data_IF_202052280933
#
_entry.id   IF_202052280933
#
_cell.length_a   1.000
_cell.length_b   1.000
_cell.length_c   1.000
_cell.angle_alpha   90.00
_cell.angle_beta   90.00
_cell.angle_gamma   90.00
#
_symmetry.space_group_name_H-M   'P 1'
#
loop_
_entity.id
_entity.type
_entity.pdbx_description
1 polymer ?
2 non-polymer ?
3 non-polymer ?
4 non-polymer ?
5 water ?
#
# COMPACT_ATOMS: atom_id res chain seq x y z
N UNK A 7 8.99 4.08 -19.54
CA UNK A 7 8.32 3.60 -20.74
C UNK A 7 8.36 2.09 -20.82
N UNK A 8 9.36 1.50 -20.16
CA UNK A 8 9.58 0.06 -20.20
C UNK A 8 8.62 -0.68 -19.29
N UNK A 9 8.39 -1.97 -19.61
CA UNK A 9 7.55 -2.78 -18.73
C UNK A 9 8.25 -2.98 -17.40
N UNK A 10 7.47 -3.24 -16.35
CA UNK A 10 8.01 -3.52 -15.01
C UNK A 10 8.83 -2.38 -14.41
N UNK A 11 8.49 -1.15 -14.78
CA UNK A 11 9.25 0.02 -14.34
C UNK A 11 8.50 0.86 -13.32
N UNK A 12 7.65 0.21 -12.52
CA UNK A 12 6.88 0.91 -11.51
C UNK A 12 7.74 1.75 -10.57
N UNK A 13 8.89 1.24 -10.14
CA UNK A 13 9.75 2.00 -9.23
C UNK A 13 10.21 3.33 -9.88
N UNK A 14 10.61 3.25 -11.14
CA UNK A 14 11.01 4.43 -11.88
C UNK A 14 9.86 5.43 -12.06
N UNK A 15 8.67 4.92 -12.37
CA UNK A 15 7.49 5.76 -12.52
C UNK A 15 7.12 6.50 -11.24
N UNK A 16 7.11 5.78 -10.13
CA UNK A 16 6.76 6.38 -8.83
C UNK A 16 7.81 7.41 -8.46
N UNK A 17 9.08 7.04 -8.64
CA UNK A 17 10.20 7.94 -8.36
C UNK A 17 10.05 9.25 -9.15
N UNK A 18 9.68 9.14 -10.42
CA UNK A 18 9.49 10.31 -11.26
C UNK A 18 8.35 11.19 -10.76
N UNK A 19 7.24 10.58 -10.37
CA UNK A 19 6.12 11.32 -9.80
C UNK A 19 6.56 12.08 -8.57
N UNK A 20 7.37 11.44 -7.74
CA UNK A 20 7.84 12.02 -6.49
C UNK A 20 8.84 13.15 -6.73
N UNK A 21 9.86 12.86 -7.53
CA UNK A 21 10.98 13.78 -7.68
C UNK A 21 10.74 14.84 -8.74
N UNK A 22 9.84 14.57 -9.68
CA UNK A 22 9.69 15.43 -10.85
C UNK A 22 8.35 16.14 -10.95
N UNK A 23 7.52 16.01 -9.92
CA UNK A 23 6.25 16.71 -9.87
C UNK A 23 5.97 17.16 -8.44
N UNK A 24 4.98 18.01 -8.26
CA UNK A 24 4.57 18.46 -6.93
C UNK A 24 3.19 17.91 -6.60
N UNK A 25 2.71 17.01 -7.44
CA UNK A 25 1.38 16.42 -7.29
C UNK A 25 1.31 15.57 -6.02
N UNK A 26 0.07 15.47 -5.53
CA UNK A 26 -0.19 14.68 -4.36
C UNK A 26 -0.54 13.39 -5.08
N UNK A 27 0.20 12.33 -4.78
CA UNK A 27 0.00 11.05 -5.44
C UNK A 27 -1.04 10.28 -4.67
N UNK A 28 -2.20 10.10 -5.29
CA UNK A 28 -3.30 9.42 -4.62
C UNK A 28 -3.33 7.92 -4.94
N UNK A 29 -3.22 7.10 -3.89
CA UNK A 29 -3.18 5.65 -4.06
C UNK A 29 -4.30 4.96 -3.34
N UNK A 30 -5.29 4.47 -4.09
CA UNK A 30 -6.36 3.70 -3.44
C UNK A 30 -5.79 2.39 -2.94
N UNK A 31 -6.22 1.96 -1.77
CA UNK A 31 -5.76 0.72 -1.20
C UNK A 31 -6.50 -0.46 -1.80
N UNK A 32 -5.75 -1.34 -2.44
CA UNK A 32 -6.33 -2.54 -3.08
C UNK A 32 -5.80 -3.75 -2.38
N UNK A 33 -6.46 -4.88 -2.57
CA UNK A 33 -6.10 -6.07 -1.81
C UNK A 33 -6.18 -7.38 -2.57
N UNK A 34 -6.64 -7.31 -3.81
CA UNK A 34 -6.78 -8.50 -4.63
C UNK A 34 -6.83 -8.07 -6.09
N UNK A 35 -7.06 -9.04 -6.97
CA UNK A 35 -7.08 -8.77 -8.41
C UNK A 35 -8.24 -7.88 -8.83
N UNK A 36 -9.40 -8.10 -8.22
CA UNK A 36 -10.59 -7.33 -8.61
C UNK A 36 -10.49 -5.89 -8.17
N UNK A 37 -10.10 -5.67 -6.93
CA UNK A 37 -9.94 -4.30 -6.44
C UNK A 37 -8.86 -3.58 -7.27
N UNK A 38 -7.73 -4.23 -7.52
CA UNK A 38 -6.66 -3.60 -8.28
C UNK A 38 -7.11 -3.31 -9.73
N UNK A 39 -7.82 -4.24 -10.34
CA UNK A 39 -8.26 -4.05 -11.72
C UNK A 39 -9.23 -2.87 -11.82
N UNK A 40 -10.05 -2.72 -10.79
CA UNK A 40 -11.02 -1.63 -10.74
C UNK A 40 -10.32 -0.27 -10.61
N UNK A 41 -9.37 -0.16 -9.70
CA UNK A 41 -8.57 1.06 -9.58
C UNK A 41 -7.89 1.41 -10.91
N UNK A 42 -7.35 0.41 -11.60
CA UNK A 42 -6.70 0.61 -12.89
C UNK A 42 -7.71 1.08 -13.95
N UNK A 43 -8.90 0.48 -13.92
CA UNK A 43 -9.96 0.80 -14.86
C UNK A 43 -10.28 2.28 -14.75
N UNK A 44 -10.19 2.81 -13.53
CA UNK A 44 -10.61 4.18 -13.27
C UNK A 44 -9.48 5.19 -13.47
N UNK A 45 -8.29 4.71 -13.80
CA UNK A 45 -7.20 5.60 -14.14
C UNK A 45 -6.39 6.18 -13.00
N UNK A 46 -6.41 5.55 -11.83
CA UNK A 46 -5.54 5.99 -10.75
C UNK A 46 -4.09 5.87 -11.19
N UNK A 47 -3.26 6.82 -10.75
CA UNK A 47 -1.88 6.92 -11.22
C UNK A 47 -0.92 6.07 -10.40
N UNK A 48 -1.40 5.52 -9.30
CA UNK A 48 -0.60 4.70 -8.42
C UNK A 48 -1.56 3.94 -7.54
N UNK A 49 -1.14 2.76 -7.12
CA UNK A 49 -1.95 1.89 -6.28
C UNK A 49 -1.23 1.60 -4.97
N UNK A 50 -1.99 1.24 -3.94
CA UNK A 50 -1.41 0.82 -2.69
C UNK A 50 -1.94 -0.56 -2.32
N UNK A 51 -1.04 -1.48 -1.97
CA UNK A 51 -1.48 -2.78 -1.47
C UNK A 51 -1.46 -2.81 0.04
N UNK A 52 -2.66 -2.90 0.61
CA UNK A 52 -2.85 -2.97 2.04
C UNK A 52 -2.48 -4.34 2.60
N UNK A 53 -1.70 -4.35 3.67
CA UNK A 53 -1.39 -5.59 4.38
C UNK A 53 -2.64 -6.13 5.07
N UNK A 54 -3.40 -5.25 5.70
CA UNK A 54 -4.64 -5.66 6.37
C UNK A 54 -5.59 -6.30 5.37
N UNK A 55 -5.72 -5.67 4.19
CA UNK A 55 -6.63 -6.18 3.17
C UNK A 55 -6.11 -7.47 2.58
N UNK A 56 -4.81 -7.53 2.38
CA UNK A 56 -4.22 -8.76 1.87
C UNK A 56 -4.50 -9.91 2.84
N UNK A 57 -4.36 -9.67 4.13
CA UNK A 57 -4.56 -10.70 5.13
C UNK A 57 -6.04 -11.14 5.16
N UNK A 58 -6.95 -10.17 5.13
CA UNK A 58 -8.38 -10.48 5.15
C UNK A 58 -8.77 -11.30 3.94
N UNK A 59 -8.27 -10.93 2.76
CA UNK A 59 -8.72 -11.53 1.51
C UNK A 59 -7.99 -12.85 1.17
N UNK A 60 -6.66 -12.82 1.23
CA UNK A 60 -5.89 -14.02 0.92
C UNK A 60 -5.94 -15.08 2.02
N UNK A 61 -6.12 -14.65 3.27
CA UNK A 61 -6.06 -15.58 4.39
C UNK A 61 -7.30 -15.62 5.27
N UNK A 62 -8.20 -14.66 5.12
CA UNK A 62 -9.41 -14.66 5.92
C UNK A 62 -9.12 -14.39 7.40
N UNK A 63 -8.06 -13.65 7.67
CA UNK A 63 -7.62 -13.43 9.05
C UNK A 63 -7.45 -11.94 9.33
N UNK A 64 -7.37 -11.58 10.62
CA UNK A 64 -7.15 -10.19 11.01
C UNK A 64 -5.68 -9.79 10.87
N UNK A 65 -5.44 -8.49 10.86
CA UNK A 65 -4.13 -7.90 10.60
C UNK A 65 -3.28 -8.02 11.87
N UNK A 66 -2.87 -9.25 12.20
CA UNK A 66 -2.13 -9.51 13.42
C UNK A 66 -0.84 -10.28 13.13
N UNK A 67 -0.08 -9.82 12.14
CA UNK A 67 1.17 -10.47 11.78
C UNK A 67 0.95 -11.93 11.35
N UNK A 68 -0.13 -12.17 10.64
CA UNK A 68 -0.46 -13.52 10.18
C UNK A 68 0.01 -13.73 8.75
N UNK A 69 -0.17 -12.72 7.91
CA UNK A 69 0.46 -12.74 6.60
C UNK A 69 1.95 -12.51 6.79
N UNK A 70 2.76 -13.29 6.09
CA UNK A 70 4.20 -13.14 6.17
C UNK A 70 4.74 -12.86 4.79
N UNK A 71 6.05 -12.97 4.59
CA UNK A 71 6.63 -12.55 3.31
C UNK A 71 5.99 -13.25 2.11
N UNK A 72 5.80 -14.56 2.19
CA UNK A 72 5.32 -15.28 1.02
C UNK A 72 3.98 -14.76 0.52
N UNK A 73 3.03 -14.61 1.44
CA UNK A 73 1.69 -14.14 1.11
C UNK A 73 1.71 -12.71 0.56
N UNK A 74 2.49 -11.87 1.21
CA UNK A 74 2.54 -10.45 0.88
C UNK A 74 3.22 -10.26 -0.46
N UNK A 75 4.35 -10.94 -0.66
CA UNK A 75 5.03 -10.84 -1.95
C UNK A 75 4.18 -11.43 -3.07
N UNK A 76 3.56 -12.57 -2.81
CA UNK A 76 2.69 -13.15 -3.84
C UNK A 76 1.59 -12.19 -4.27
N UNK A 77 0.96 -11.53 -3.30
CA UNK A 77 -0.13 -10.61 -3.63
C UNK A 77 0.41 -9.40 -4.39
N UNK A 78 1.53 -8.87 -3.92
CA UNK A 78 2.11 -7.68 -4.56
C UNK A 78 2.61 -7.97 -5.97
N UNK A 79 3.24 -9.12 -6.13
CA UNK A 79 3.69 -9.59 -7.44
C UNK A 79 2.51 -9.68 -8.42
N UNK A 80 1.40 -10.25 -7.96
CA UNK A 80 0.21 -10.35 -8.81
C UNK A 80 -0.31 -8.97 -9.19
N UNK A 81 -0.52 -8.11 -8.19
CA UNK A 81 -1.11 -6.80 -8.43
C UNK A 81 -0.23 -5.88 -9.29
N UNK A 82 1.05 -5.82 -8.97
CA UNK A 82 1.92 -4.88 -9.65
C UNK A 82 2.07 -5.17 -11.13
N UNK A 83 1.86 -6.43 -11.53
CA UNK A 83 2.06 -6.86 -12.87
C UNK A 83 0.86 -7.23 -13.70
N UNK A 84 -0.33 -6.93 -13.20
CA UNK A 84 -1.53 -7.14 -14.02
C UNK A 84 -1.38 -6.41 -15.32
N UNK A 85 -0.81 -5.21 -15.25
CA UNK A 85 -0.40 -4.47 -16.44
C UNK A 85 1.07 -4.09 -16.30
N UNK A 86 1.94 -4.74 -17.07
CA UNK A 86 3.38 -4.49 -17.04
C UNK A 86 3.69 -3.03 -17.38
N UNK A 87 2.74 -2.34 -17.99
CA UNK A 87 2.95 -0.95 -18.37
C UNK A 87 2.04 -0.03 -17.56
N UNK A 88 1.42 -0.55 -16.51
CA UNK A 88 0.47 0.21 -15.72
C UNK A 88 1.07 1.00 -14.57
N UNK A 89 0.20 1.47 -13.66
CA UNK A 89 0.60 2.34 -12.56
C UNK A 89 1.47 1.62 -11.54
N UNK A 90 2.37 2.37 -10.90
CA UNK A 90 3.26 1.84 -9.85
C UNK A 90 2.47 1.33 -8.66
N UNK A 91 2.97 0.29 -8.00
CA UNK A 91 2.37 -0.22 -6.78
C UNK A 91 3.23 0.05 -5.54
N UNK A 92 2.63 0.69 -4.53
CA UNK A 92 3.29 0.84 -3.28
C UNK A 92 2.70 -0.29 -2.43
N UNK A 93 3.56 -1.13 -1.85
CA UNK A 93 3.05 -2.24 -1.05
C UNK A 93 3.49 -2.17 0.41
N UNK A 94 2.57 -2.44 1.32
CA UNK A 94 2.88 -2.65 2.74
C UNK A 94 3.97 -3.71 2.83
N UNK A 95 4.97 -3.57 3.63
CA UNK A 95 5.94 -4.59 3.89
C UNK A 95 6.06 -4.75 5.41
N UNK A 96 5.09 -4.19 6.12
CA UNK A 96 5.00 -4.42 7.56
C UNK A 96 6.33 -4.14 8.23
N UNK A 97 6.82 -5.10 9.01
CA UNK A 97 8.08 -4.97 9.73
C UNK A 97 9.27 -5.50 8.95
N UNK A 98 9.03 -6.04 7.75
CA UNK A 98 10.07 -6.76 7.03
C UNK A 98 10.09 -8.26 7.31
N UNK A 99 9.22 -8.70 8.22
CA UNK A 99 8.94 -10.13 8.49
C UNK A 99 10.07 -10.88 9.19
N UNK A 100 10.92 -10.14 9.90
CA UNK A 100 11.98 -10.76 10.66
C UNK A 100 13.07 -9.77 10.97
N UNK A 101 14.27 -10.27 11.20
CA UNK A 101 15.42 -9.41 11.43
C UNK A 101 15.95 -8.86 10.10
N UNK A 102 17.13 -8.21 10.13
CA UNK A 102 17.66 -7.57 8.93
C UNK A 102 17.74 -8.50 7.72
N UNK A 103 18.08 -9.77 7.95
CA UNK A 103 18.14 -10.70 6.83
C UNK A 103 16.81 -10.77 6.08
N UNK A 104 15.72 -10.87 6.84
CA UNK A 104 14.38 -10.92 6.25
C UNK A 104 13.95 -9.59 5.66
N UNK A 105 14.29 -8.50 6.33
CA UNK A 105 14.00 -7.18 5.79
C UNK A 105 14.64 -7.09 4.40
N UNK A 106 15.90 -7.47 4.30
CA UNK A 106 16.61 -7.37 3.02
C UNK A 106 15.98 -8.28 1.97
N UNK A 107 15.64 -9.49 2.39
CA UNK A 107 15.02 -10.46 1.47
C UNK A 107 13.70 -9.89 0.95
N UNK A 108 12.94 -9.29 1.86
CA UNK A 108 11.64 -8.74 1.51
C UNK A 108 11.81 -7.64 0.46
N UNK A 109 12.70 -6.70 0.72
CA UNK A 109 12.93 -5.60 -0.22
C UNK A 109 13.40 -6.16 -1.57
N UNK A 110 14.32 -7.13 -1.52
CA UNK A 110 14.81 -7.77 -2.74
C UNK A 110 13.67 -8.40 -3.53
N UNK A 111 12.82 -9.15 -2.84
CA UNK A 111 11.70 -9.81 -3.53
C UNK A 111 10.69 -8.82 -4.09
N UNK A 112 10.39 -7.77 -3.34
CA UNK A 112 9.45 -6.75 -3.84
C UNK A 112 10.04 -6.10 -5.08
N UNK A 113 11.32 -5.77 -5.02
CA UNK A 113 11.97 -5.13 -6.17
C UNK A 113 11.90 -6.00 -7.41
N UNK A 114 12.25 -7.28 -7.25
CA UNK A 114 12.28 -8.15 -8.41
C UNK A 114 10.87 -8.41 -8.94
N UNK A 115 9.87 -8.31 -8.08
CA UNK A 115 8.47 -8.44 -8.47
C UNK A 115 7.88 -7.16 -9.06
N UNK A 116 8.72 -6.14 -9.30
CA UNK A 116 8.24 -4.94 -9.96
C UNK A 116 7.49 -3.97 -9.06
N UNK A 117 7.57 -4.19 -7.75
CA UNK A 117 6.89 -3.29 -6.81
C UNK A 117 7.66 -1.97 -6.79
N UNK A 118 6.92 -0.86 -6.75
CA UNK A 118 7.51 0.46 -6.91
C UNK A 118 8.09 1.02 -5.62
N UNK A 119 7.48 0.64 -4.51
CA UNK A 119 7.91 1.10 -3.20
C UNK A 119 7.18 0.34 -2.12
N UNK A 120 7.56 0.59 -0.86
CA UNK A 120 6.94 -0.11 0.26
C UNK A 120 7.17 0.64 1.55
N UNK A 121 6.23 0.49 2.48
CA UNK A 121 6.39 1.09 3.80
C UNK A 121 6.81 0.06 4.85
N UNK A 122 7.81 0.44 5.64
CA UNK A 122 8.47 -0.43 6.61
C UNK A 122 8.37 0.25 7.96
N UNK A 123 7.83 -0.45 8.96
CA UNK A 123 7.48 0.15 10.24
C UNK A 123 8.35 -0.32 11.41
N UNK A 124 8.16 0.35 12.54
CA UNK A 124 8.93 0.09 13.73
C UNK A 124 8.17 -0.72 14.79
N UNK A 125 7.06 -1.35 14.40
CA UNK A 125 6.34 -2.21 15.33
C UNK A 125 7.17 -3.43 15.75
N UNK A 126 6.88 -3.98 16.92
CA UNK A 126 7.47 -5.26 17.27
C UNK A 126 6.99 -6.29 16.26
N UNK A 127 7.75 -7.37 16.09
CA UNK A 127 7.44 -8.34 15.06
C UNK A 127 6.03 -8.92 15.18
N UNK A 128 5.57 -9.13 16.39
CA UNK A 128 4.19 -9.53 16.62
C UNK A 128 3.32 -8.27 16.55
N UNK A 129 3.21 -7.70 15.36
CA UNK A 129 2.56 -6.41 15.11
C UNK A 129 1.03 -6.48 15.03
N UNK A 130 0.41 -5.33 14.79
CA UNK A 130 -1.05 -5.24 14.69
C UNK A 130 -1.43 -4.00 13.89
N UNK A 131 -2.63 -4.00 13.34
CA UNK A 131 -3.12 -2.83 12.60
C UNK A 131 -2.85 -1.56 13.41
N UNK A 132 -2.32 -0.53 12.75
CA UNK A 132 -1.87 0.67 13.43
C UNK A 132 -2.94 1.45 14.17
N UNK A 133 -4.20 1.12 13.90
CA UNK A 133 -5.31 1.80 14.55
C UNK A 133 -5.86 0.98 15.73
N UNK A 134 -5.21 -0.12 16.06
CA UNK A 134 -5.57 -0.88 17.25
C UNK A 134 -4.71 -0.45 18.44
N UNK A 135 -5.31 -0.47 19.63
CA UNK A 135 -4.57 -0.11 20.84
C UNK A 135 -3.66 -1.24 21.29
N UNK A 136 -2.79 -0.96 22.25
CA UNK A 136 -1.82 -1.93 22.75
C UNK A 136 -0.68 -2.16 21.77
N UNK A 137 -0.40 -1.16 20.94
CA UNK A 137 0.58 -1.27 19.86
C UNK A 137 1.97 -0.79 20.27
N UNK A 138 2.91 -1.73 20.42
CA UNK A 138 4.26 -1.43 20.89
C UNK A 138 5.28 -1.36 19.74
N UNK A 139 6.31 -0.55 19.92
CA UNK A 139 7.35 -0.40 18.91
C UNK A 139 8.71 -0.80 19.45
N UNK A 140 9.63 -1.13 18.55
CA UNK A 140 10.99 -1.48 18.94
C UNK A 140 11.75 -0.19 19.20
N UNK A 141 12.96 -0.32 19.76
CA UNK A 141 13.79 0.85 20.01
C UNK A 141 14.18 1.55 18.72
N UNK A 142 14.58 2.80 18.83
CA UNK A 142 15.03 3.56 17.67
C UNK A 142 16.15 2.80 16.95
N UNK A 143 17.11 2.29 17.71
CA UNK A 143 18.24 1.60 17.10
C UNK A 143 17.79 0.34 16.36
N UNK A 144 16.85 -0.40 16.92
CA UNK A 144 16.41 -1.62 16.27
C UNK A 144 15.62 -1.30 15.00
N UNK A 145 14.84 -0.23 15.04
CA UNK A 145 14.13 0.23 13.86
C UNK A 145 15.10 0.62 12.75
N UNK A 146 16.14 1.37 13.11
CA UNK A 146 17.11 1.82 12.12
C UNK A 146 17.88 0.65 11.50
N UNK A 147 18.06 -0.43 12.25
CA UNK A 147 18.63 -1.65 11.67
C UNK A 147 17.77 -2.14 10.50
N UNK A 148 16.45 -2.10 10.69
CA UNK A 148 15.54 -2.44 9.59
C UNK A 148 15.68 -1.48 8.41
N UNK A 149 15.65 -0.19 8.69
CA UNK A 149 15.76 0.80 7.62
C UNK A 149 17.08 0.61 6.86
N UNK A 150 18.19 0.45 7.59
CA UNK A 150 19.48 0.27 6.95
C UNK A 150 19.53 -0.96 6.07
N UNK A 151 19.02 -2.08 6.58
CA UNK A 151 18.96 -3.31 5.79
C UNK A 151 18.18 -3.12 4.50
N UNK A 152 17.05 -2.41 4.57
CA UNK A 152 16.23 -2.17 3.40
C UNK A 152 16.92 -1.22 2.41
N UNK A 153 17.48 -0.14 2.93
CA UNK A 153 18.15 0.82 2.04
C UNK A 153 19.36 0.19 1.35
N UNK A 154 20.17 -0.53 2.11
CA UNK A 154 21.34 -1.20 1.52
C UNK A 154 20.93 -2.12 0.39
N UNK A 155 19.80 -2.80 0.55
CA UNK A 155 19.32 -3.73 -0.45
C UNK A 155 18.91 -3.02 -1.72
N UNK A 156 18.10 -1.98 -1.62
CA UNK A 156 17.67 -1.29 -2.84
C UNK A 156 18.86 -0.67 -3.57
N UNK A 157 19.86 -0.21 -2.81
CA UNK A 157 21.07 0.33 -3.43
C UNK A 157 21.90 -0.75 -4.12
N UNK A 158 22.12 -1.86 -3.40
CA UNK A 158 22.83 -3.02 -3.95
C UNK A 158 22.20 -3.48 -5.26
N UNK A 159 20.88 -3.38 -5.35
CA UNK A 159 20.15 -3.80 -6.53
C UNK A 159 19.97 -2.69 -7.57
N UNK A 160 20.59 -1.55 -7.32
CA UNK A 160 20.60 -0.43 -8.27
C UNK A 160 19.18 -0.03 -8.66
N UNK A 161 18.32 0.02 -7.66
CA UNK A 161 16.89 0.18 -7.89
C UNK A 161 16.37 1.56 -7.47
N UNK A 162 15.35 2.05 -8.17
CA UNK A 162 14.71 3.30 -7.82
C UNK A 162 13.61 3.11 -6.76
N UNK A 163 13.52 1.89 -6.25
CA UNK A 163 12.51 1.51 -5.24
C UNK A 163 12.34 2.60 -4.19
N UNK A 164 11.09 2.98 -3.93
CA UNK A 164 10.82 4.06 -3.00
C UNK A 164 10.54 3.49 -1.62
N UNK A 165 11.47 3.70 -0.70
CA UNK A 165 11.33 3.14 0.66
C UNK A 165 10.68 4.17 1.57
N UNK A 166 9.52 3.80 2.13
CA UNK A 166 8.78 4.67 3.02
C UNK A 166 8.99 4.20 4.45
N UNK A 167 9.55 5.07 5.28
CA UNK A 167 9.76 4.77 6.68
C UNK A 167 8.52 5.12 7.47
N UNK A 168 7.87 4.11 8.01
CA UNK A 168 6.66 4.31 8.80
C UNK A 168 7.00 4.19 10.28
N UNK A 169 6.46 5.11 11.08
CA UNK A 169 6.55 4.96 12.53
C UNK A 169 5.19 4.87 13.17
N UNK A 170 5.03 3.83 13.98
CA UNK A 170 3.83 3.57 14.77
C UNK A 170 4.00 4.06 16.21
N UNK A 171 4.99 4.92 16.43
CA UNK A 171 5.39 5.29 17.80
C UNK A 171 4.46 6.30 18.47
N UNK A 172 3.58 6.93 17.71
CA UNK A 172 2.75 7.99 18.28
C UNK A 172 1.93 7.45 19.46
N UNK A 173 1.26 6.32 19.24
CA UNK A 173 0.36 5.77 20.26
C UNK A 173 1.04 5.63 21.62
N UNK A 174 2.25 5.09 21.65
CA UNK A 174 2.90 4.75 22.91
C UNK A 174 3.98 5.73 23.36
N UNK A 175 4.62 6.42 22.41
CA UNK A 175 5.78 7.26 22.73
C UNK A 175 5.60 8.74 22.41
N UNK A 176 4.58 9.09 21.64
CA UNK A 176 4.29 10.49 21.40
C UNK A 176 4.85 11.07 20.12
N UNK A 177 4.51 12.33 19.87
CA UNK A 177 4.83 13.01 18.62
C UNK A 177 6.33 13.22 18.42
N UNK A 178 7.00 13.87 19.38
CA UNK A 178 8.42 14.15 19.21
C UNK A 178 9.22 12.90 18.85
N UNK A 179 8.89 11.77 19.49
CA UNK A 179 9.58 10.51 19.21
C UNK A 179 9.39 10.12 17.73
N UNK A 180 8.18 10.30 17.22
CA UNK A 180 7.91 10.00 15.81
C UNK A 180 8.78 10.84 14.89
N UNK A 181 8.83 12.14 15.17
CA UNK A 181 9.60 13.04 14.32
C UNK A 181 11.08 12.65 14.32
N UNK A 182 11.62 12.34 15.49
CA UNK A 182 13.03 11.94 15.58
C UNK A 182 13.30 10.63 14.86
N UNK A 183 12.38 9.68 14.97
CA UNK A 183 12.52 8.41 14.25
C UNK A 183 12.53 8.66 12.76
N UNK A 184 11.64 9.53 12.29
CA UNK A 184 11.55 9.81 10.85
C UNK A 184 12.78 10.54 10.33
N UNK A 185 13.30 11.49 11.11
CA UNK A 185 14.54 12.16 10.76
C UNK A 185 15.69 11.19 10.69
N UNK A 186 15.77 10.29 11.66
CA UNK A 186 16.82 9.28 11.66
C UNK A 186 16.69 8.38 10.44
N UNK A 187 15.46 7.95 10.16
CA UNK A 187 15.22 7.09 9.01
C UNK A 187 15.60 7.78 7.70
N UNK A 188 15.29 9.07 7.60
CA UNK A 188 15.66 9.85 6.43
C UNK A 188 17.18 9.81 6.21
N UNK A 189 17.93 10.02 7.28
CA UNK A 189 19.40 10.02 7.17
C UNK A 189 19.95 8.66 6.78
N UNK A 190 19.25 7.58 7.13
CA UNK A 190 19.69 6.24 6.77
C UNK A 190 19.30 5.89 5.35
N UNK A 191 18.52 6.77 4.72
CA UNK A 191 18.24 6.63 3.30
C UNK A 191 16.80 6.38 2.89
N UNK A 192 15.86 6.47 3.83
CA UNK A 192 14.46 6.31 3.47
C UNK A 192 14.06 7.49 2.60
N UNK A 193 13.19 7.22 1.62
CA UNK A 193 12.79 8.21 0.62
C UNK A 193 11.61 9.08 1.04
N UNK A 194 10.73 8.53 1.88
CA UNK A 194 9.48 9.18 2.27
C UNK A 194 9.20 8.74 3.71
N UNK A 195 8.54 9.59 4.48
CA UNK A 195 8.21 9.25 5.84
C UNK A 195 6.71 9.08 5.98
N UNK A 196 6.30 8.22 6.91
CA UNK A 196 4.89 8.02 7.19
C UNK A 196 4.70 8.02 8.69
N UNK A 197 4.10 9.08 9.22
CA UNK A 197 3.72 9.10 10.63
C UNK A 197 2.32 8.54 10.70
N UNK A 198 2.20 7.35 11.29
CA UNK A 198 0.95 6.60 11.29
C UNK A 198 -0.02 7.11 12.35
N UNK A 199 -1.30 7.19 11.99
CA UNK A 199 -2.36 7.46 12.95
C UNK A 199 -2.33 8.82 13.62
N UNK A 200 -2.32 9.88 12.83
CA UNK A 200 -2.38 11.23 13.40
C UNK A 200 -3.61 11.32 14.31
N UNK A 201 -3.50 12.13 15.35
CA UNK A 201 -4.59 12.31 16.29
C UNK A 201 -5.37 13.57 15.94
N UNK A 202 -4.76 14.45 15.16
CA UNK A 202 -5.42 15.69 14.76
C UNK A 202 -4.91 16.18 13.41
N UNK A 203 -5.71 17.03 12.76
CA UNK A 203 -5.28 17.61 11.48
C UNK A 203 -4.12 18.57 11.68
N UNK A 204 -4.14 19.32 12.78
CA UNK A 204 -3.07 20.25 13.09
C UNK A 204 -1.76 19.48 13.23
N UNK A 205 -1.83 18.31 13.83
CA UNK A 205 -0.66 17.46 14.00
C UNK A 205 -0.13 16.95 12.66
N UNK A 206 -1.03 16.66 11.73
CA UNK A 206 -0.63 16.21 10.40
C UNK A 206 0.15 17.31 9.66
N UNK A 207 -0.40 18.51 9.67
CA UNK A 207 0.26 19.65 9.03
C UNK A 207 1.62 19.93 9.67
N UNK A 208 1.72 19.73 10.99
CA UNK A 208 2.93 20.03 11.74
C UNK A 208 4.04 19.05 11.41
N UNK A 209 3.68 17.79 11.21
CA UNK A 209 4.67 16.79 10.86
C UNK A 209 5.24 17.08 9.49
N UNK A 210 4.37 17.44 8.55
CA UNK A 210 4.85 17.80 7.23
C UNK A 210 5.86 18.95 7.32
N UNK A 211 5.53 19.97 8.10
CA UNK A 211 6.43 21.11 8.23
C UNK A 211 7.74 20.72 8.92
N UNK A 212 7.65 19.83 9.90
CA UNK A 212 8.82 19.42 10.67
C UNK A 212 9.86 18.71 9.82
N UNK A 213 9.41 18.00 8.79
CA UNK A 213 10.31 17.17 7.98
C UNK A 213 10.58 17.76 6.60
N UNK A 214 9.84 18.80 6.21
CA UNK A 214 10.01 19.40 4.89
C UNK A 214 11.48 19.74 4.68
N UNK A 215 11.99 19.58 3.45
CA UNK A 215 11.28 19.20 2.23
C UNK A 215 11.23 17.69 1.99
N UNK A 216 11.63 16.90 2.97
CA UNK A 216 11.53 15.45 2.85
C UNK A 216 10.06 15.08 2.76
N UNK A 217 9.66 14.32 1.73
CA UNK A 217 8.23 14.05 1.50
C UNK A 217 7.62 13.13 2.53
N UNK A 218 6.36 13.40 2.87
CA UNK A 218 5.59 12.52 3.75
C UNK A 218 4.44 11.86 3.01
N UNK A 219 4.00 10.73 3.56
CA UNK A 219 2.86 10.01 3.03
C UNK A 219 1.80 9.96 4.13
N UNK A 220 0.57 10.29 3.77
CA UNK A 220 -0.51 10.26 4.73
C UNK A 220 -1.31 8.99 4.55
N UNK A 221 -1.51 8.22 5.62
CA UNK A 221 -2.29 7.00 5.54
C UNK A 221 -3.72 7.21 6.03
N UNK A 222 -4.63 7.34 5.08
CA UNK A 222 -6.03 7.51 5.42
C UNK A 222 -6.63 6.14 5.69
N UNK A 223 -7.18 5.95 6.87
CA UNK A 223 -7.81 4.68 7.23
C UNK A 223 -9.30 4.89 7.35
N UNK A 224 -10.04 4.39 6.36
CA UNK A 224 -11.47 4.65 6.29
C UNK A 224 -12.18 4.09 7.52
N UNK A 225 -12.91 4.96 8.21
CA UNK A 225 -13.69 4.56 9.39
C UNK A 225 -12.82 4.16 10.56
N UNK A 226 -11.57 4.63 10.56
CA UNK A 226 -10.63 4.31 11.61
C UNK A 226 -10.61 5.35 12.71
N UNK A 227 -9.48 5.44 13.40
CA UNK A 227 -9.38 6.30 14.59
C UNK A 227 -8.53 7.55 14.38
N UNK A 228 -8.38 7.96 13.12
CA UNK A 228 -7.67 9.19 12.78
C UNK A 228 -8.64 10.13 12.06
N UNK A 229 -8.34 11.44 12.07
CA UNK A 229 -9.20 12.46 11.47
C UNK A 229 -9.48 12.17 10.00
N UNK A 230 -10.68 12.51 9.54
CA UNK A 230 -10.99 12.41 8.13
C UNK A 230 -10.35 13.61 7.43
N UNK A 231 -9.28 13.35 6.69
CA UNK A 231 -8.61 14.37 5.89
C UNK A 231 -8.94 14.13 4.42
N UNK A 232 -9.38 15.16 3.72
CA UNK A 232 -9.74 14.99 2.32
C UNK A 232 -8.50 15.11 1.45
N UNK A 233 -8.62 14.70 0.19
CA UNK A 233 -7.49 14.81 -0.73
C UNK A 233 -7.02 16.25 -0.81
N UNK A 234 -7.96 17.18 -0.89
CA UNK A 234 -7.60 18.58 -1.03
C UNK A 234 -6.97 19.15 0.24
N UNK A 235 -7.46 18.73 1.41
CA UNK A 235 -6.81 19.10 2.65
C UNK A 235 -5.38 18.56 2.73
N UNK A 236 -5.19 17.29 2.37
CA UNK A 236 -3.86 16.69 2.40
C UNK A 236 -2.89 17.42 1.48
N UNK A 237 -3.34 17.76 0.29
CA UNK A 237 -2.48 18.46 -0.66
C UNK A 237 -2.06 19.80 -0.07
N UNK A 238 -3.01 20.52 0.50
CA UNK A 238 -2.74 21.82 1.10
C UNK A 238 -1.77 21.71 2.30
N UNK A 239 -1.79 20.57 2.99
CA UNK A 239 -0.90 20.36 4.12
C UNK A 239 0.52 20.10 3.66
N UNK A 240 0.68 19.70 2.40
CA UNK A 240 1.99 19.47 1.86
C UNK A 240 2.41 18.02 1.75
N UNK A 241 1.48 17.10 2.01
CA UNK A 241 1.76 15.69 1.79
C UNK A 241 2.08 15.41 0.31
N UNK A 242 2.93 14.43 0.04
CA UNK A 242 3.28 14.11 -1.34
C UNK A 242 2.62 12.82 -1.81
N UNK A 243 2.28 11.94 -0.87
CA UNK A 243 1.57 10.72 -1.20
C UNK A 243 0.44 10.56 -0.21
N UNK A 244 -0.69 10.03 -0.67
CA UNK A 244 -1.78 9.72 0.24
C UNK A 244 -2.35 8.36 -0.15
N UNK A 245 -2.36 7.43 0.80
CA UNK A 245 -2.89 6.10 0.54
C UNK A 245 -4.20 5.93 1.30
N UNK A 246 -5.09 5.12 0.74
CA UNK A 246 -6.41 4.92 1.30
C UNK A 246 -6.56 3.46 1.60
N UNK A 247 -6.05 3.06 2.76
CA UNK A 247 -5.85 1.64 3.08
C UNK A 247 -7.08 0.76 2.95
N UNK A 248 -8.24 1.27 3.36
CA UNK A 248 -9.47 0.48 3.40
C UNK A 248 -10.48 0.89 2.34
N UNK A 249 -10.01 1.60 1.32
CA UNK A 249 -10.87 2.18 0.28
C UNK A 249 -11.67 1.14 -0.51
N UNK A 250 -11.15 -0.08 -0.60
CA UNK A 250 -11.84 -1.13 -1.35
C UNK A 250 -12.33 -2.27 -0.44
N UNK A 251 -11.56 -2.60 0.59
CA UNK A 251 -11.96 -3.69 1.47
C UNK A 251 -13.28 -3.37 2.18
N UNK A 252 -13.38 -2.16 2.70
CA UNK A 252 -14.58 -1.75 3.43
C UNK A 252 -15.86 -1.77 2.57
N UNK A 253 -15.89 -1.06 1.43
CA UNK A 253 -17.14 -1.13 0.68
C UNK A 253 -17.42 -2.51 0.13
N UNK A 254 -16.38 -3.30 -0.15
CA UNK A 254 -16.63 -4.66 -0.62
C UNK A 254 -17.38 -5.43 0.46
N UNK A 255 -16.93 -5.30 1.71
CA UNK A 255 -17.62 -6.01 2.79
C UNK A 255 -19.07 -5.55 2.92
N UNK A 256 -19.29 -4.25 2.91
CA UNK A 256 -20.64 -3.71 3.07
C UNK A 256 -21.60 -4.29 2.02
N UNK A 257 -21.14 -4.31 0.77
CA UNK A 257 -21.92 -4.79 -0.37
C UNK A 257 -22.14 -6.30 -0.34
N UNK A 258 -21.07 -7.05 -0.07
CA UNK A 258 -21.18 -8.49 0.06
C UNK A 258 -22.18 -8.86 1.17
N UNK A 259 -22.06 -8.20 2.31
CA UNK A 259 -22.96 -8.51 3.43
C UNK A 259 -24.42 -8.19 3.08
N UNK A 260 -24.66 -7.03 2.49
CA UNK A 260 -26.05 -6.67 2.20
C UNK A 260 -26.65 -7.58 1.12
N UNK A 261 -25.84 -7.95 0.13
CA UNK A 261 -26.28 -8.92 -0.88
C UNK A 261 -26.61 -10.28 -0.28
N UNK A 262 -25.71 -10.78 0.57
CA UNK A 262 -25.93 -12.11 1.15
C UNK A 262 -27.11 -12.13 2.11
N UNK A 263 -27.36 -11.01 2.78
CA UNK A 263 -28.56 -10.89 3.62
C UNK A 263 -29.81 -10.99 2.74
N UNK A 264 -29.81 -10.26 1.62
CA UNK A 264 -30.90 -10.35 0.67
C UNK A 264 -31.08 -11.78 0.18
N UNK A 265 -29.99 -12.44 -0.12
CA UNK A 265 -30.07 -13.82 -0.62
C UNK A 265 -30.69 -14.70 0.47
N UNK A 266 -30.19 -14.57 1.69
CA UNK A 266 -30.68 -15.36 2.80
C UNK A 266 -32.17 -15.15 3.05
N UNK A 267 -32.59 -13.89 3.07
CA UNK A 267 -33.96 -13.56 3.45
C UNK A 267 -34.96 -13.65 2.30
N UNK A 268 -34.49 -13.40 1.07
CA UNK A 268 -35.39 -13.22 -0.05
C UNK A 268 -35.13 -14.13 -1.25
N UNK A 269 -34.04 -14.89 -1.20
CA UNK A 269 -33.78 -15.90 -2.21
C UNK A 269 -33.31 -15.36 -3.55
N UNK A 270 -32.87 -14.13 -3.56
CA UNK A 270 -32.31 -13.56 -4.79
C UNK A 270 -31.12 -12.70 -4.41
N UNK A 271 -30.18 -12.59 -5.34
CA UNK A 271 -28.94 -11.82 -5.14
C UNK A 271 -29.19 -10.31 -5.35
N UNK A 272 -29.87 -9.96 -6.43
CA UNK A 272 -30.24 -8.58 -6.67
C UNK A 272 -29.11 -7.59 -6.94
N UNK A 273 -28.04 -8.03 -7.60
CA UNK A 273 -26.96 -7.11 -7.94
C UNK A 273 -27.34 -6.34 -9.20
N UNK A 274 -27.01 -5.03 -9.27
CA UNK A 274 -27.37 -4.27 -10.47
C UNK A 274 -26.98 -5.03 -11.73
N UNK A 275 -27.90 -5.11 -12.68
CA UNK A 275 -27.80 -6.03 -13.83
C UNK A 275 -26.70 -5.71 -14.83
N UNK A 276 -26.12 -4.51 -14.71
CA UNK A 276 -25.00 -4.16 -15.57
C UNK A 276 -23.72 -4.87 -15.14
N UNK A 277 -23.72 -5.44 -13.94
CA UNK A 277 -22.52 -6.14 -13.47
C UNK A 277 -22.59 -7.59 -13.88
N UNK A 278 -22.29 -7.84 -15.15
CA UNK A 278 -22.39 -9.17 -15.73
C UNK A 278 -21.07 -9.89 -15.61
N UNK A 279 -21.08 -11.22 -15.75
CA UNK A 279 -19.83 -11.97 -15.78
C UNK A 279 -18.88 -11.42 -16.84
N UNK A 280 -19.38 -11.14 -18.04
CA UNK A 280 -18.50 -10.61 -19.09
C UNK A 280 -17.91 -9.25 -18.70
N UNK A 281 -18.69 -8.39 -18.08
CA UNK A 281 -18.10 -7.11 -17.68
C UNK A 281 -16.98 -7.33 -16.66
N UNK A 282 -17.20 -8.25 -15.72
CA UNK A 282 -16.16 -8.53 -14.75
C UNK A 282 -14.92 -9.08 -15.44
N UNK A 283 -15.12 -9.95 -16.42
CA UNK A 283 -13.97 -10.46 -17.15
C UNK A 283 -13.27 -9.33 -17.92
N UNK A 284 -14.05 -8.43 -18.52
CA UNK A 284 -13.47 -7.28 -19.21
C UNK A 284 -12.60 -6.44 -18.27
N UNK A 285 -13.11 -6.19 -17.07
CA UNK A 285 -12.34 -5.46 -16.07
C UNK A 285 -11.05 -6.21 -15.77
N UNK A 286 -11.14 -7.53 -15.75
CA UNK A 286 -10.01 -8.38 -15.40
C UNK A 286 -9.20 -8.88 -16.59
N UNK A 287 -9.24 -8.15 -17.71
CA UNK A 287 -8.30 -8.37 -18.79
C UNK A 287 -8.76 -9.34 -19.86
N UNK A 288 -10.07 -9.50 -20.02
CA UNK A 288 -10.60 -10.37 -21.07
C UNK A 288 -10.05 -10.01 -22.46
N UNK A 289 -10.12 -8.73 -22.82
CA UNK A 289 -9.72 -8.30 -24.15
C UNK A 289 -8.26 -8.69 -24.45
N UNK A 290 -7.37 -8.37 -23.51
CA UNK A 290 -5.97 -8.78 -23.58
C UNK A 290 -5.86 -10.28 -23.89
N UNK A 291 -6.55 -11.10 -23.12
CA UNK A 291 -6.45 -12.55 -23.28
C UNK A 291 -6.92 -13.01 -24.65
N UNK A 292 -8.03 -12.45 -25.11
CA UNK A 292 -8.56 -12.83 -26.41
C UNK A 292 -7.61 -12.40 -27.52
N UNK A 293 -6.95 -11.27 -27.33
CA UNK A 293 -6.00 -10.80 -28.34
C UNK A 293 -4.77 -11.69 -28.40
N UNK A 294 -4.33 -12.18 -27.24
CA UNK A 294 -3.25 -13.15 -27.23
C UNK A 294 -3.63 -14.37 -28.06
N UNK A 295 -4.82 -14.90 -27.83
CA UNK A 295 -5.23 -16.10 -28.58
C UNK A 295 -5.33 -15.79 -30.07
N UNK A 296 -6.00 -14.70 -30.39
CA UNK A 296 -6.22 -14.35 -31.77
C UNK A 296 -4.90 -14.05 -32.48
N UNK A 297 -4.04 -13.29 -31.81
CA UNK A 297 -2.77 -12.91 -32.40
C UNK A 297 -1.85 -14.08 -32.66
N UNK A 298 -2.02 -15.15 -31.88
CA UNK A 298 -1.15 -16.32 -32.00
C UNK A 298 -1.61 -17.25 -33.12
N UNK A 299 -2.72 -16.91 -33.76
CA UNK A 299 -3.25 -17.74 -34.83
C UNK A 299 -4.28 -18.71 -34.31
N UNK A 300 -4.61 -18.56 -33.03
CA UNK A 300 -5.69 -19.32 -32.44
C UNK A 300 -7.04 -18.82 -32.92
N UNK A 301 -8.04 -19.68 -32.85
CA UNK A 301 -9.39 -19.31 -33.25
C UNK A 301 -10.39 -19.60 -32.13
N UNK A 302 -9.91 -19.58 -30.89
CA UNK A 302 -10.75 -19.90 -29.74
C UNK A 302 -11.76 -18.78 -29.48
N UNK A 303 -11.37 -17.56 -29.83
CA UNK A 303 -12.19 -16.37 -29.57
C UNK A 303 -12.37 -15.52 -30.81
#
# INVERSE_FOLDING_TARGET
GSHMAEDEPFSGAKKLRHLLENTDELIVCPGVYDGLSARTAMELGFKSLYMTGAGTTASRLGQPDLAIAQLHDMRDNADMIANLDPFGPPLIADMDTGYGGPIMVARTVEHYIRSGVAGAHLEDQILTKRCGHLSGKKVVSRDEYLVRIRAAVATKRRLRSDFVLIARTDALQSLGYEECIERLRAARDEGADVGLLEGFRSKEQAAAAVAALAPWPLLLNSVENGHSPLITVEEAKAMGFRIMIFSFATLAPAYAAIRETLVRLRDHGVVGTPDGITPVRLFEVCGLQDAMEVDNGAGGKAFSEGV
#
